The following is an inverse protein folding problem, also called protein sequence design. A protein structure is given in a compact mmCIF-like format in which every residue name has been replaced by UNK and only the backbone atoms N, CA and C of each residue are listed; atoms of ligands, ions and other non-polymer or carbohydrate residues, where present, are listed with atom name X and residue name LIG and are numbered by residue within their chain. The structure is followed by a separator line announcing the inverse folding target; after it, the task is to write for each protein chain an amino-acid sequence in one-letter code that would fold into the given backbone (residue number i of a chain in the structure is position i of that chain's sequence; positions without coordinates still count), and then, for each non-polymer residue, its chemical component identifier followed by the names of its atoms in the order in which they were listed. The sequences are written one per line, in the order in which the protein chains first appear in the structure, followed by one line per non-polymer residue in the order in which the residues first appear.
data_IF_321675444410
#
_entry.id   IF_321675444410
#
_cell.length_a   1.000
_cell.length_b   1.000
_cell.length_c   1.000
_cell.angle_alpha   90.00
_cell.angle_beta   90.00
_cell.angle_gamma   90.00
#
_symmetry.space_group_name_H-M   'P 1'
#
loop_
_entity.id
_entity.type
_entity.pdbx_description
1 polymer ?
#
# COMPACT_ATOMS: atom_id res chain seq x y z
N UNK A 1 -20.98 -6.87 -8.76
CA UNK A 1 -20.03 -6.82 -7.85
C UNK A 1 -18.75 -6.06 -8.84
N UNK A 2 -18.73 -4.72 -8.98
CA UNK A 2 -17.73 -3.95 -9.97
C UNK A 2 -16.15 -4.55 -9.87
N UNK A 3 -15.72 -4.88 -11.22
CA UNK A 3 -14.27 -5.32 -11.16
C UNK A 3 -13.23 -4.31 -10.32
N UNK A 4 -13.54 -3.01 -10.23
CA UNK A 4 -12.73 -2.39 -9.78
C UNK A 4 -13.14 -2.64 -7.59
N UNK A 5 -13.67 -2.60 -7.29
CA UNK A 5 -14.52 -3.12 -6.15
C UNK A 5 -14.20 -4.29 -5.59
N UNK A 6 -14.02 -4.93 -5.77
CA UNK A 6 -13.42 -6.58 -5.68
C UNK A 6 -11.43 -6.43 -5.76
N UNK A 7 -11.20 -5.65 -6.84
CA UNK A 7 -9.79 -4.97 -6.58
C UNK A 7 -9.17 -4.90 -5.23
N UNK A 8 -10.62 -3.59 -4.52
CA UNK A 8 -9.86 -2.91 -3.92
C UNK A 8 -9.94 -3.56 -2.30
N UNK A 9 -11.21 -4.44 -2.54
CA UNK A 9 -11.80 -5.38 -1.11
C UNK A 9 -10.21 -6.78 -1.15
N UNK A 10 -9.74 -7.27 -2.02
CA UNK A 10 -8.80 -7.90 -2.13
C UNK A 10 -7.15 -6.78 -1.87
N UNK A 11 -7.21 -5.95 -2.10
CA UNK A 11 -5.99 -5.35 -1.69
C UNK A 11 -5.69 -5.11 -0.50
N UNK A 12 -7.41 -4.23 0.42
CA UNK A 12 -7.31 -4.10 1.91
C UNK A 12 -6.94 -5.40 2.88
N UNK A 13 -7.47 -6.75 2.32
CA UNK A 13 -6.87 -7.68 2.68
C UNK A 13 -5.66 -7.90 2.59
N UNK A 14 -4.96 -8.15 1.61
CA UNK A 14 -3.32 -8.09 1.51
C UNK A 14 -2.39 -7.22 2.26
N UNK A 15 -2.99 -6.15 2.89
CA UNK A 15 -2.38 -5.07 3.40
C UNK A 15 -2.52 -5.29 5.06
N UNK A 16 -3.77 -5.80 5.32
CA UNK A 16 -3.75 -6.26 6.86
C UNK A 16 -3.12 -8.06 6.82
N UNK A 17 -2.60 -8.30 6.23
CA UNK A 17 -2.15 -10.20 5.65
C UNK A 17 -0.59 -9.97 4.98
N UNK A 18 0.22 -9.06 6.02
CA UNK A 18 1.74 -9.18 5.66
C UNK A 18 2.73 -10.40 6.41
N UNK A 19 3.55 -10.42 6.42
CA UNK A 19 4.10 -11.24 7.56
C UNK A 19 5.20 -10.58 8.71
N UNK A 20 4.95 -9.54 9.14
CA UNK A 20 4.86 -8.51 10.02
C UNK A 20 3.97 -7.71 10.88
N UNK A 21 3.72 -7.53 12.10
CA UNK A 21 2.05 -6.76 12.60
C UNK A 21 2.77 -5.28 12.30
N UNK A 22 4.17 -5.09 11.83
CA UNK A 22 4.33 -3.81 11.98
C UNK A 22 3.77 -3.16 10.09
N UNK A 23 4.14 -3.83 9.46
CA UNK A 23 3.36 -3.93 8.20
C UNK A 23 2.32 -4.27 8.18
N UNK A 24 1.55 -4.89 8.77
CA UNK A 24 0.43 -5.06 8.96
C UNK A 24 -0.70 -3.82 9.28
N UNK A 25 -0.05 -3.10 10.53
CA UNK A 25 -0.48 -1.90 11.14
C UNK A 25 -0.45 -0.38 10.23
N UNK A 26 0.53 -0.72 9.74
CA UNK A 26 1.06 0.62 8.77
C UNK A 26 0.51 0.32 7.02
N UNK A 27 0.51 -0.53 6.85
CA UNK A 27 -0.40 -1.01 5.29
C UNK A 27 -1.85 -1.08 5.79
N UNK A 28 -1.97 -1.67 6.91
CA UNK A 28 -3.48 -2.02 6.49
C UNK A 28 -4.20 -0.75 6.81
N UNK A 29 -4.05 0.51 7.90
CA UNK A 29 -4.26 1.38 8.31
C UNK A 29 -4.51 2.71 7.35
N UNK A 30 -3.61 2.71 5.98
CA UNK A 30 -3.40 3.00 5.52
C UNK A 30 -4.61 3.03 4.06
N UNK A 31 -4.52 1.42 3.78
CA UNK A 31 -5.55 0.64 2.75
C UNK A 31 -6.83 1.13 3.21
N UNK A 32 -7.21 0.60 4.42
CA UNK A 32 -8.90 1.20 4.77
C UNK A 32 -9.20 2.43 4.71
N UNK A 33 -8.00 3.50 4.69
CA UNK A 33 -8.34 4.66 4.48
C UNK A 33 -8.93 5.22 3.25
N UNK A 34 -7.30 4.98 2.40
CA UNK A 34 -7.12 4.98 0.96
C UNK A 34 -7.95 4.53 0.02
N UNK A 35 -7.67 3.24 -0.13
CA UNK A 35 -7.94 2.32 -0.99
C UNK A 35 -9.47 2.62 -1.18
N UNK A 36 -10.32 2.87 -0.80
CA UNK A 36 -11.76 3.25 -1.06
C UNK A 36 -12.32 4.34 -2.19
N UNK A 37 -10.73 5.16 -2.23
CA UNK A 37 -10.97 6.40 -2.91
C UNK A 37 -9.92 6.31 -3.81
N UNK A 38 -8.95 5.05 -4.12
CA UNK A 38 -8.63 5.29 -5.03
C UNK A 38 -9.33 4.91 -6.71
N UNK A 39 -8.57 5.89 -8.05
CA UNK A 39 -8.73 5.58 -8.84
C UNK A 39 -7.86 4.11 -9.87
N UNK A 40 -8.07 3.72 -10.86
CA UNK A 40 -7.79 2.17 -10.70
C UNK A 40 -5.61 3.08 -11.08
N UNK A 41 -5.66 3.40 -11.57
CA UNK A 41 -4.12 4.05 -11.68
C UNK A 41 -2.90 3.50 -10.44
N UNK A 42 -4.11 4.41 -9.52
CA UNK A 42 -3.47 4.37 -7.70
C UNK A 42 -3.61 3.21 -6.83
N UNK A 43 -4.71 2.54 -7.37
CA UNK A 43 -5.10 1.21 -6.74
C UNK A 43 -3.82 0.68 -7.57
N UNK A 44 -3.76 0.16 -8.83
CA UNK A 44 -2.28 -0.67 -9.18
C UNK A 44 -1.10 -0.64 -8.75
N UNK A 45 -0.66 0.57 -8.41
CA UNK A 45 0.58 1.10 -8.00
C UNK A 45 0.54 0.69 -6.29
N UNK A 46 -0.76 0.63 -5.76
CA UNK A 46 -0.07 0.15 -4.59
C UNK A 46 -0.48 -1.53 -4.45
N UNK A 47 -1.07 -2.27 -5.50
CA UNK A 47 -1.20 -3.29 -5.53
C UNK A 47 0.48 -3.98 -5.98
N UNK A 48 0.98 -3.22 -6.42
CA UNK A 48 2.77 -3.84 -6.59
C UNK A 48 3.55 -3.59 -5.73
N UNK A 49 3.14 -2.21 -4.97
CA UNK A 49 3.76 -2.43 -3.44
C UNK A 49 3.14 -3.94 -2.88
N UNK A 50 2.09 -4.11 -2.56
CA UNK A 50 1.79 -5.81 -2.02
C UNK A 50 2.10 -6.65 -2.69
N UNK A 51 2.86 -6.69 -4.03
CA UNK A 51 3.37 -7.30 -4.29
C UNK A 51 4.65 -7.86 -4.28
N UNK A 52 5.32 -6.51 -3.75
CA UNK A 52 6.70 -6.84 -3.25
C UNK A 52 6.59 -7.53 -1.89
N UNK A 53 7.94 -8.15 -1.69
CA UNK A 53 8.66 -8.77 -0.30
C UNK A 53 8.99 -7.62 0.54
N UNK A 54 8.20 -8.04 2.33
CA UNK A 54 7.95 -7.53 2.75
C UNK A 54 9.22 -6.40 3.82
N UNK A 55 10.10 -7.01 3.51
CA UNK A 55 12.07 -6.16 3.98
C UNK A 55 11.95 -4.85 2.83
N UNK A 56 11.88 -5.42 1.67
CA UNK A 56 11.62 -4.18 0.65
C UNK A 56 10.84 -3.25 0.98
N UNK A 57 9.56 -3.49 1.19
CA UNK A 57 8.16 -2.33 1.50
C UNK A 57 8.64 -1.72 3.27
N UNK A 58 9.21 -2.79 4.13
CA UNK A 58 9.53 -1.86 5.01
C UNK A 58 10.59 -0.90 4.65
N UNK A 59 11.67 -1.58 4.13
CA UNK A 59 13.07 -0.41 3.63
C UNK A 59 12.24 0.81 2.93
N UNK A 60 11.32 0.95 2.14
CA UNK A 60 10.94 1.74 1.46
C UNK A 60 10.14 2.61 2.32
N UNK A 61 9.06 2.63 3.20
CA UNK A 61 8.26 3.15 4.18
C UNK A 61 9.39 3.98 4.94
N UNK A 62 10.25 2.88 5.57
CA UNK A 62 11.57 3.54 6.53
C UNK A 62 11.95 4.82 5.65
N UNK A 63 12.72 4.22 4.56
CA UNK A 63 13.88 5.53 3.51
C UNK A 63 12.78 6.32 2.57
N UNK A 64 12.27 6.36 2.61
CA UNK A 64 11.20 7.27 1.26
C UNK A 64 11.92 6.51 0.12
N UNK A 65 12.31 5.59 0.00
CA UNK A 65 13.18 5.37 -1.23
C UNK A 65 13.03 4.09 -2.26
N UNK A 66 11.77 4.55 -2.30
CA UNK A 66 10.90 3.49 -3.58
C UNK A 66 11.17 3.41 -4.80
N UNK A 67 11.27 2.20 -6.05
CA UNK A 67 11.84 2.55 -7.21
C UNK A 67 10.64 2.83 -8.24
N UNK A 68 10.69 4.05 -9.13
CA UNK A 68 10.56 4.16 -9.78
C UNK A 68 8.60 4.79 -9.99
N UNK A 69 7.85 4.12 -10.00
CA UNK A 69 6.59 4.44 -9.62
C UNK A 69 6.09 4.31 -8.41
N UNK A 70 6.67 3.71 -8.03
CA UNK A 70 6.18 3.35 -6.72
C UNK A 70 6.78 4.39 -5.64
N UNK A 71 7.70 5.13 -5.96
CA UNK A 71 7.92 6.64 -4.91
C UNK A 71 7.01 7.78 -4.64
N UNK A 72 6.15 7.50 -5.90
CA UNK A 72 4.51 8.32 -5.14
C UNK A 72 4.16 7.34 -4.39
N UNK A 73 3.59 6.41 -4.53
CA UNK A 73 3.14 5.96 -3.17
C UNK A 73 3.18 5.85 -2.14
N UNK A 74 4.62 5.21 -2.21
CA UNK A 74 5.35 5.49 -1.05
C UNK A 74 5.63 6.90 -0.21
N UNK A 75 6.14 7.66 -0.96
CA UNK A 75 5.95 9.41 -0.49
C UNK A 75 4.42 9.41 0.11
N UNK A 76 3.00 9.47 -0.56
CA UNK A 76 1.64 9.28 -0.23
C UNK A 76 1.42 8.45 1.76
N UNK A 77 1.99 7.27 1.16
CA UNK A 77 1.96 6.41 2.43
C UNK A 77 2.53 7.26 4.05
N UNK A 78 4.01 7.66 3.81
CA UNK A 78 4.52 8.93 4.27
C UNK A 78 4.32 9.38 4.99
N UNK A 79 3.45 10.80 4.22
CA UNK A 79 2.41 11.84 3.98
C UNK A 79 1.62 11.49 5.40
N UNK A 80 1.04 10.15 4.98
CA UNK A 80 -0.08 10.06 5.99
C UNK A 80 0.37 9.64 7.35
N UNK A 81 1.47 9.12 7.82
CA UNK A 81 2.36 8.95 8.90
C UNK A 81 3.03 10.30 9.46
N UNK A 82 2.72 11.13 8.41
CA UNK A 82 3.64 12.71 8.57
C UNK A 82 5.56 11.59 8.93
N UNK A 83 6.10 11.05 8.39
CA UNK A 83 7.42 10.45 8.54
C UNK A 83 8.28 11.29 7.45
#
# INVERSE_FOLDING_TARGET
MDGLELRRKRAVYRALHRGTKELDLILGRYAEARVPLMEEAQLASFETVLAAQDPDVDLWIRKGDAPGELSAIVAEIRDFYRL
#
